data_IF_481787803716
#
_entry.id   IF_481787803716
#
_cell.length_a   1.000
_cell.length_b   1.000
_cell.length_c   1.000
_cell.angle_alpha   90.00
_cell.angle_beta   90.00
_cell.angle_gamma   90.00
#
_symmetry.space_group_name_H-M   'P 1'
#
loop_
_entity.id
_entity.type
_entity.pdbx_description
1 polymer ?
#
# COMPACT_ATOMS: atom_id res chain seq x y z
N UNK A 1 4.47 6.87 16.76
CA UNK A 1 4.67 6.73 15.35
C UNK A 1 3.51 7.65 14.62
N UNK A 2 4.37 8.03 13.33
CA UNK A 2 3.27 8.75 12.46
C UNK A 2 2.89 8.32 11.43
N UNK A 3 1.94 8.92 10.90
CA UNK A 3 1.50 8.36 9.38
C UNK A 3 1.95 9.20 8.39
N UNK A 4 2.74 8.67 7.21
CA UNK A 4 3.51 9.85 6.70
C UNK A 4 2.39 9.45 5.29
N UNK A 5 1.85 8.65 4.43
CA UNK A 5 0.54 8.64 3.78
C UNK A 5 -0.22 7.72 3.65
N UNK A 6 -1.13 7.30 3.04
CA UNK A 6 -2.33 6.59 2.72
C UNK A 6 -2.40 6.81 1.48
N UNK A 7 -2.77 5.26 0.55
CA UNK A 7 -2.65 5.36 -0.79
C UNK A 7 -4.16 3.91 -1.00
N UNK A 8 -4.51 4.43 -1.62
CA UNK A 8 -5.56 3.66 -2.09
C UNK A 8 -5.40 1.94 -3.24
N UNK A 9 -5.08 0.89 -3.15
CA UNK A 9 -5.25 -0.09 -3.60
C UNK A 9 -6.51 -0.57 -4.64
N UNK A 10 -6.10 -0.73 -5.70
CA UNK A 10 -7.50 -1.01 -6.34
C UNK A 10 -7.00 -2.35 -7.19
N UNK A 11 -7.42 -3.63 -6.92
CA UNK A 11 -7.31 -4.84 -7.55
C UNK A 11 -7.88 -4.59 -8.86
N UNK A 12 -6.90 -5.72 -10.09
CA UNK A 12 -7.12 -5.16 -11.38
C UNK A 12 -6.31 -6.55 -11.86
N UNK A 13 -6.97 -7.02 -12.81
CA UNK A 13 -6.10 -8.53 -13.32
C UNK A 13 -4.66 -7.71 -14.13
N UNK A 14 -4.83 -6.49 -14.82
CA UNK A 14 -3.58 -6.34 -15.74
C UNK A 14 -3.42 -4.55 -15.32
N UNK A 15 -2.44 -4.29 -14.12
CA UNK A 15 -2.20 -3.05 -14.29
C UNK A 15 -1.85 -2.28 -15.24
N UNK A 16 -1.27 -2.73 -16.29
CA UNK A 16 -1.05 -1.58 -17.49
C UNK A 16 -2.50 -1.32 -17.97
N UNK A 17 -3.76 -1.34 -17.95
CA UNK A 17 -4.69 -1.12 -18.18
C UNK A 17 -4.68 0.28 -18.06
N UNK A 18 -4.74 1.01 -17.26
CA UNK A 18 -5.35 1.54 -16.36
C UNK A 18 -4.59 3.31 -17.01
N UNK A 19 -2.97 3.10 -17.65
CA UNK A 19 -2.27 4.06 -17.96
C UNK A 19 -3.15 5.16 -18.74
N UNK A 20 -4.01 4.65 -19.48
CA UNK A 20 -4.61 5.72 -20.66
C UNK A 20 -5.46 6.80 -19.97
N UNK A 21 -6.35 5.61 -18.92
CA UNK A 21 -6.96 7.07 -17.91
C UNK A 21 -6.14 7.97 -16.94
N UNK A 22 -5.45 7.21 -16.22
CA UNK A 22 -4.77 7.72 -15.06
C UNK A 22 -3.63 9.09 -15.50
N UNK A 23 -2.70 8.49 -16.34
CA UNK A 23 -1.82 9.54 -17.31
C UNK A 23 -2.48 10.40 -18.36
N UNK A 24 -3.08 9.60 -19.15
CA UNK A 24 -3.58 10.18 -20.20
C UNK A 24 -4.56 11.70 -20.42
N UNK A 25 -5.16 11.16 -19.25
CA UNK A 25 -6.62 11.91 -19.09
C UNK A 25 -6.41 12.83 -17.89
N UNK A 26 -6.20 12.44 -16.62
CA UNK A 26 -5.86 13.05 -15.44
C UNK A 26 -4.58 13.67 -15.67
N UNK A 27 -3.56 13.30 -16.29
CA UNK A 27 -2.15 13.85 -16.42
C UNK A 27 -1.27 12.87 -14.80
N UNK A 28 -1.79 12.40 -14.36
CA UNK A 28 -0.97 11.85 -13.03
C UNK A 28 0.10 11.04 -13.91
N UNK A 29 1.28 11.28 -13.06
CA UNK A 29 3.06 10.22 -13.07
C UNK A 29 2.81 9.19 -12.92
N UNK A 30 3.44 8.53 -13.53
CA UNK A 30 3.71 7.00 -13.32
C UNK A 30 4.70 6.82 -12.14
N UNK A 31 5.11 6.89 -10.89
CA UNK A 31 5.44 6.85 -9.66
C UNK A 31 6.41 5.84 -9.23
N UNK A 32 5.59 4.66 -9.75
CA UNK A 32 6.30 3.03 -9.29
C UNK A 32 5.32 2.36 -9.96
N UNK A 33 6.58 1.13 -10.66
CA UNK A 33 6.09 0.24 -11.53
C UNK A 33 7.35 -0.96 -11.08
N UNK A 34 6.14 -2.11 -10.22
CA UNK A 34 6.65 -3.12 -10.29
C UNK A 34 6.23 -4.76 -10.98
N UNK A 35 5.44 -4.43 -11.88
CA UNK A 35 4.80 -5.35 -13.01
C UNK A 35 3.57 -5.58 -12.17
N UNK A 36 3.24 -5.65 -11.03
CA UNK A 36 2.24 -6.53 -10.17
C UNK A 36 1.68 -5.47 -9.51
N UNK A 37 2.12 -4.11 -9.53
CA UNK A 37 1.24 -3.35 -8.86
C UNK A 37 2.00 -2.22 -9.43
N UNK A 38 1.26 -0.78 -9.97
CA UNK A 38 1.60 0.00 -10.14
C UNK A 38 0.71 1.79 -9.71
N UNK A 39 1.53 2.78 -9.50
CA UNK A 39 1.69 3.84 -8.55
C UNK A 39 1.68 5.11 -9.31
N UNK A 40 0.04 5.92 -9.67
CA UNK A 40 -0.02 6.89 -10.38
C UNK A 40 0.10 8.16 -9.12
N UNK A 41 0.49 9.07 -9.11
CA UNK A 41 0.52 10.25 -8.55
C UNK A 41 0.97 11.67 -9.20
N UNK A 42 1.40 12.74 -8.24
CA UNK A 42 1.78 14.04 -8.36
C UNK A 42 3.46 13.91 -7.60
N UNK A 43 4.25 14.67 -7.73
CA UNK A 43 5.35 14.91 -6.82
C UNK A 43 5.35 15.90 -5.43
N UNK A 44 4.03 16.37 -5.26
CA UNK A 44 3.42 17.57 -4.77
C UNK A 44 3.23 17.42 -3.36
N UNK A 45 3.66 17.91 -2.47
CA UNK A 45 3.39 17.16 -1.13
C UNK A 45 1.88 17.13 0.09
N UNK A 46 0.67 17.55 -1.15
CA UNK A 46 0.09 17.17 -0.77
C UNK A 46 -1.13 16.79 -1.95
N UNK A 47 -0.14 15.94 -2.98
CA UNK A 47 -0.58 15.06 -3.90
C UNK A 47 -1.36 13.73 -3.42
N UNK A 48 -2.52 13.12 -4.13
CA UNK A 48 -3.36 11.90 -3.93
C UNK A 48 -2.12 11.02 -5.24
N UNK A 49 -2.09 10.08 -4.40
CA UNK A 49 -1.79 8.85 -5.17
C UNK A 49 -2.47 7.71 -4.79
N UNK A 50 -3.09 6.62 -6.10
CA UNK A 50 -3.54 5.18 -6.12
C UNK A 50 -2.78 4.34 -6.77
N UNK A 51 -3.03 3.38 -6.38
CA UNK A 51 -2.22 2.03 -6.93
C UNK A 51 -3.19 0.91 -7.66
N UNK A 52 -2.70 0.47 -8.78
CA UNK A 52 -3.21 -0.70 -8.97
C UNK A 52 -2.53 -1.88 -9.21
N UNK A 53 -3.08 -3.22 -8.66
CA UNK A 53 -2.41 -4.27 -8.48
C UNK A 53 -3.28 -5.42 -8.68
N UNK A 54 -2.76 -7.03 -8.85
CA UNK A 54 -3.13 -7.79 -9.54
C UNK A 54 -2.47 -9.29 -8.36
N UNK A 55 -2.07 -8.37 -7.31
CA UNK A 55 -1.91 -8.94 -6.19
C UNK A 55 -1.44 -8.08 -4.65
N UNK A 56 -0.92 -8.33 -3.95
CA UNK A 56 -0.50 -7.73 -2.70
C UNK A 56 1.01 -8.08 -2.35
N UNK A 57 1.73 -8.65 -3.49
CA UNK A 57 3.48 -8.86 -3.14
C UNK A 57 3.47 -9.66 -2.27
N UNK A 58 4.40 -10.58 -2.75
CA UNK A 58 4.55 -11.84 -1.80
C UNK A 58 3.67 -12.88 -2.18
N UNK A 59 2.53 -12.71 -2.97
CA UNK A 59 1.04 -13.74 -3.09
C UNK A 59 0.12 -13.84 -2.36
N UNK A 60 0.54 -12.39 -1.83
CA UNK A 60 -0.72 -12.08 -0.86
C UNK A 60 -1.74 -11.50 -1.60
N UNK A 61 -3.10 -11.57 -0.84
CA UNK A 61 -4.51 -10.95 -1.54
C UNK A 61 -3.51 -9.09 -1.60
N UNK A 62 -4.57 -8.39 -2.09
CA UNK A 62 -4.41 -6.95 -2.67
C UNK A 62 -5.17 -5.89 -1.57
N UNK A 63 -4.61 -5.42 -0.60
CA UNK A 63 -4.99 -5.36 0.54
C UNK A 63 -5.65 -3.78 0.25
N UNK A 64 -6.75 -3.10 0.86
CA UNK A 64 -7.61 -2.04 0.23
C UNK A 64 -6.46 -0.87 0.25
N UNK A 65 -6.08 -0.38 1.52
CA UNK A 65 -5.10 0.70 1.61
C UNK A 65 -3.91 0.50 2.20
N UNK A 66 -2.64 1.13 1.61
CA UNK A 66 -1.45 1.12 2.03
C UNK A 66 -1.18 1.80 3.32
N UNK A 67 -0.99 2.00 4.22
CA UNK A 67 -0.36 3.30 5.05
C UNK A 67 0.96 3.16 5.53
N UNK A 68 1.96 3.94 5.22
CA UNK A 68 2.82 4.47 5.51
C UNK A 68 3.56 5.27 6.24
N UNK A 69 4.29 4.42 6.86
CA UNK A 69 3.94 5.14 8.84
C UNK A 69 5.85 5.01 9.16
N UNK A 70 6.24 5.36 9.76
CA UNK A 70 7.57 6.00 10.39
C UNK A 70 8.48 4.60 11.12
N UNK A 71 7.27 4.00 11.91
CA UNK A 71 7.72 2.98 12.94
C UNK A 71 7.22 1.93 13.04
N UNK A 72 7.28 0.64 12.07
CA UNK A 72 6.18 -0.02 11.41
C UNK A 72 5.98 -1.06 13.21
N UNK A 73 7.24 -0.90 13.70
CA UNK A 73 6.92 -1.90 15.09
C UNK A 73 5.91 -1.10 15.73
N UNK A 74 5.74 0.30 16.33
CA UNK A 74 4.68 0.84 17.19
C UNK A 74 3.53 0.29 16.73
N UNK A 75 3.54 0.60 15.58
CA UNK A 75 2.07 -0.22 14.36
C UNK A 75 1.62 -0.98 15.06
N UNK A 76 2.56 -2.16 14.78
CA UNK A 76 2.80 -3.65 15.04
C UNK A 76 2.28 -3.54 16.45
N UNK A 77 2.78 -3.33 17.54
CA UNK A 77 2.39 -3.34 18.56
C UNK A 77 0.64 -2.92 19.26
N UNK A 78 0.97 -1.60 18.92
CA UNK A 78 -0.60 -1.11 18.83
C UNK A 78 -1.72 -1.71 18.37
N UNK A 79 -1.86 -2.27 17.33
CA UNK A 79 -2.68 -3.59 16.64
C UNK A 79 -2.97 -4.53 17.65
N UNK A 80 -2.06 -5.21 18.04
CA UNK A 80 -1.92 -6.40 18.81
C UNK A 80 -2.87 -6.04 19.85
N UNK A 81 -2.20 -4.78 20.81
CA UNK A 81 -2.53 -4.49 22.06
C UNK A 81 -4.54 -3.81 21.80
N UNK A 82 -4.80 -3.56 20.67
CA UNK A 82 -6.51 -3.31 20.25
C UNK A 82 -7.15 -4.39 19.73
N UNK A 83 -6.01 -5.82 20.17
CA UNK A 83 -7.00 -7.36 19.20
C UNK A 83 -7.63 -6.93 18.40
N UNK A 84 -6.78 -6.17 17.30
CA UNK A 84 -7.02 -6.59 15.69
C UNK A 84 -6.12 -7.65 15.03
N UNK A 85 -6.93 -7.87 14.46
CA UNK A 85 -6.32 -9.97 13.89
C UNK A 85 -5.20 -9.29 12.47
N UNK A 86 -3.89 -10.17 13.06
CA UNK A 86 -2.52 -9.51 12.37
C UNK A 86 -2.99 -10.73 11.48
N UNK A 87 -3.21 -10.62 9.35
CA UNK A 87 -3.23 -11.92 8.81
C UNK A 87 -2.06 -11.73 7.38
N UNK A 88 -1.15 -10.94 8.27
CA UNK A 88 0.29 -11.21 7.68
C UNK A 88 1.52 -10.45 8.05
N UNK A 89 2.65 -10.97 8.22
CA UNK A 89 4.10 -10.29 8.52
C UNK A 89 3.59 -10.31 10.18
N UNK A 90 4.48 -8.61 10.89
CA UNK A 90 5.84 -8.20 10.55
C UNK A 90 6.73 -8.96 9.27
N UNK A 91 7.02 -8.33 8.06
CA UNK A 91 7.79 -8.99 7.39
C UNK A 91 8.51 -8.24 6.74
N UNK A 92 10.26 -8.83 6.00
CA UNK A 92 11.15 -7.37 5.36
C UNK A 92 11.17 -7.67 3.93
N UNK A 93 10.28 -7.13 3.32
CA UNK A 93 10.12 -7.72 1.78
C UNK A 93 11.21 -7.35 0.44
N UNK A 94 11.29 -7.75 -0.71
CA UNK A 94 12.56 -7.46 -1.01
C UNK A 94 12.84 -6.35 -1.60
N UNK A 95 11.47 -5.76 -1.91
CA UNK A 95 11.16 -4.24 -2.37
C UNK A 95 11.68 -3.21 -1.51
N UNK A 96 12.20 -3.47 -0.37
CA UNK A 96 12.50 -2.19 0.36
C UNK A 96 11.63 -2.03 1.18
N UNK A 97 11.18 -2.88 2.05
CA UNK A 97 9.82 -2.01 2.79
C UNK A 97 9.71 -3.60 3.96
N UNK A 98 9.58 -3.06 4.82
CA UNK A 98 8.92 -3.79 6.25
C UNK A 98 7.41 -3.19 6.21
N UNK A 99 6.64 -4.26 6.54
CA UNK A 99 5.11 -4.36 6.30
C UNK A 99 4.35 -5.50 7.36
N UNK A 100 3.43 -5.36 7.70
CA UNK A 100 2.48 -6.55 8.18
C UNK A 100 1.09 -6.29 7.46
N UNK A 101 0.11 -6.99 7.58
CA UNK A 101 -1.51 -6.82 7.00
C UNK A 101 -2.02 -6.72 8.21
N UNK A 102 -3.52 -5.71 8.77
CA UNK A 102 -4.01 -6.06 9.73
C UNK A 102 -5.53 -5.51 9.23
N UNK A 103 -6.29 -6.23 9.31
CA UNK A 103 -8.13 -5.64 9.50
C UNK A 103 -8.45 -4.98 10.47
N UNK A 104 -9.02 -3.90 9.99
CA UNK A 104 -9.72 -2.83 10.61
C UNK A 104 -11.22 -3.30 11.00
N UNK A 105 -11.65 -2.67 12.02
CA UNK A 105 -12.89 -2.93 12.33
C UNK A 105 -14.38 -3.50 11.71
N UNK A 106 -13.75 -2.72 10.31
CA UNK A 106 -15.10 -2.76 9.45
C UNK A 106 -14.81 -3.88 8.43
N UNK A 107 -13.84 -4.69 8.94
CA UNK A 107 -13.23 -5.68 7.47
C UNK A 107 -12.39 -5.45 6.55
N UNK A 108 -11.91 -4.08 6.95
CA UNK A 108 -11.04 -3.55 5.69
C UNK A 108 -9.48 -4.37 5.50
N UNK A 109 -9.01 -4.94 4.74
CA UNK A 109 -7.57 -5.29 4.73
C UNK A 109 -6.38 -4.32 4.58
N UNK A 110 -5.85 -4.02 5.65
CA UNK A 110 -4.73 -2.60 5.89
C UNK A 110 -3.55 -3.03 5.60
N UNK A 111 -2.42 -2.67 4.62
CA UNK A 111 -0.99 -2.75 4.27
C UNK A 111 -0.55 -1.83 5.18
N UNK A 112 -0.28 -2.00 6.78
CA UNK A 112 1.02 -0.75 7.38
C UNK A 112 2.48 -1.09 7.07
N UNK A 113 3.14 0.02 6.53
CA UNK A 113 4.32 -0.41 5.67
C UNK A 113 5.15 1.10 5.80
N UNK A 114 6.73 0.80 5.75
CA UNK A 114 8.00 1.10 6.23
C UNK A 114 8.71 1.32 5.02
N UNK A 115 9.09 1.94 4.50
CA UNK A 115 10.44 2.11 3.60
C UNK A 115 11.45 1.57 4.74
N UNK A 116 12.35 0.51 4.20
CA UNK A 116 13.83 0.15 5.14
C UNK A 116 14.79 0.69 3.95
N UNK A 117 14.87 1.48 2.95
CA UNK A 117 15.67 2.04 2.74
C UNK A 117 15.40 3.23 2.09
#
# INVERSE_FOLDING_TARGET
MKVKRIVANIATTDPALVAGFYKDVLGLDLLMDHGWIVTYGNENPTSPQVSFACEGGSGTPVPALSVEVDDVEAAYLAACAGGHAIEYGPVDEPWGVRRFFVRDPAGTLVNIVMHTR
#
